data_IF_567838136980
#
_entry.id   IF_567838136980
#
_cell.length_a   1.000
_cell.length_b   1.000
_cell.length_c   1.000
_cell.angle_alpha   90.00
_cell.angle_beta   90.00
_cell.angle_gamma   90.00
#
_symmetry.space_group_name_H-M   'P 1'
#
loop_
_entity.id
_entity.type
_entity.pdbx_description
1 polymer ?
#
# COMPACT_ATOMS: atom_id res chain seq x y z
N UNK A 1 12.44 39.52 -15.27
CA UNK A 1 10.85 38.99 -14.58
C UNK A 1 11.31 37.70 -14.08
N UNK A 2 10.91 37.40 -13.07
CA UNK A 2 11.17 35.95 -12.12
C UNK A 2 9.44 35.87 -12.09
N UNK A 3 8.97 35.43 -12.83
CA UNK A 3 8.27 34.16 -12.32
C UNK A 3 7.54 33.92 -10.77
N UNK A 4 6.28 34.51 -10.21
CA UNK A 4 6.40 33.63 -8.87
C UNK A 4 6.31 32.53 -8.31
N UNK A 5 6.98 31.70 -7.90
CA UNK A 5 7.32 30.54 -7.11
C UNK A 5 5.77 30.26 -7.15
N UNK A 6 5.63 28.87 -7.93
CA UNK A 6 4.17 28.24 -8.10
C UNK A 6 3.81 27.66 -6.38
N UNK A 7 5.03 27.43 -5.58
CA UNK A 7 5.03 27.31 -3.93
C UNK A 7 4.25 28.68 -3.03
N UNK A 8 4.51 29.60 -3.89
CA UNK A 8 4.01 30.69 -2.94
C UNK A 8 1.83 31.08 -3.52
N UNK A 9 1.46 30.16 -4.08
CA UNK A 9 0.13 30.00 -4.03
C UNK A 9 -0.29 29.17 -3.53
N UNK A 10 0.02 27.46 -3.03
CA UNK A 10 -0.68 26.58 -2.74
C UNK A 10 -1.14 27.71 -0.95
N UNK A 11 -2.82 27.71 -0.53
CA UNK A 11 -3.34 27.87 0.31
C UNK A 11 -2.84 27.04 1.85
N UNK A 12 -2.63 27.02 2.75
CA UNK A 12 -2.23 26.13 4.44
C UNK A 12 -3.61 25.25 4.25
N UNK A 13 -4.49 25.31 3.82
CA UNK A 13 -5.82 24.91 3.76
C UNK A 13 -5.50 23.26 2.76
N UNK A 14 -4.78 23.91 1.86
CA UNK A 14 -4.43 22.84 0.34
C UNK A 14 -3.49 21.61 0.56
N UNK A 15 -2.72 22.62 1.71
CA UNK A 15 -1.38 21.81 2.13
C UNK A 15 -1.90 20.78 2.91
N UNK A 16 -3.01 21.22 4.17
CA UNK A 16 -3.13 20.48 5.13
C UNK A 16 -4.43 19.33 4.56
N UNK A 17 -5.18 19.74 3.72
CA UNK A 17 -5.50 18.89 2.68
C UNK A 17 -4.60 17.14 1.84
N UNK A 18 -3.97 17.82 1.49
CA UNK A 18 -3.03 17.14 0.53
C UNK A 18 -2.09 16.26 1.34
N UNK A 19 -1.50 16.80 2.67
CA UNK A 19 -0.90 15.93 3.56
C UNK A 19 -2.44 14.95 4.53
N UNK A 20 -3.29 15.19 5.06
CA UNK A 20 -4.21 14.59 5.20
C UNK A 20 -4.65 13.65 4.13
N UNK A 21 -4.84 13.54 2.89
CA UNK A 21 -4.91 12.46 1.79
C UNK A 21 -3.92 11.46 1.77
N UNK A 22 -2.39 11.99 1.62
CA UNK A 22 -1.27 11.07 1.97
C UNK A 22 -1.37 10.15 3.24
N UNK A 23 -2.05 10.98 4.01
CA UNK A 23 -1.54 9.96 5.46
C UNK A 23 -2.51 8.92 5.46
N UNK A 24 -3.97 9.20 4.83
CA UNK A 24 -4.79 8.57 4.26
C UNK A 24 -4.61 6.92 4.01
N UNK A 25 -3.62 7.55 2.41
CA UNK A 25 -3.31 6.36 1.77
C UNK A 25 -2.10 5.62 2.34
N UNK A 26 -1.03 6.03 3.54
CA UNK A 26 -0.44 5.38 4.16
C UNK A 26 -1.27 4.76 5.08
N UNK A 27 -2.50 4.80 5.87
CA UNK A 27 -3.35 4.17 7.07
C UNK A 27 -3.71 3.28 6.25
N UNK A 28 -4.58 3.33 4.87
CA UNK A 28 -5.30 1.88 4.27
C UNK A 28 -3.98 1.43 4.00
N UNK A 29 -2.47 1.57 3.31
CA UNK A 29 -1.68 0.76 2.71
C UNK A 29 -1.31 -0.50 4.16
N UNK A 30 -1.37 0.22 5.47
CA UNK A 30 -0.33 -0.37 6.21
C UNK A 30 -1.67 -0.83 7.26
N UNK A 31 -2.81 -0.25 7.64
CA UNK A 31 -4.05 -0.50 8.21
C UNK A 31 -4.29 -1.45 7.87
N UNK A 32 -5.04 -1.49 6.92
CA UNK A 32 -6.26 -2.30 6.19
C UNK A 32 -5.80 -3.51 5.72
N UNK A 33 -4.58 -3.26 5.17
CA UNK A 33 -4.32 -4.44 4.26
C UNK A 33 -3.19 -5.00 5.01
N UNK A 34 -2.87 -5.16 6.23
CA UNK A 34 -1.74 -5.56 7.09
C UNK A 34 -2.66 -5.80 8.03
N UNK A 35 -2.64 -5.20 8.91
CA UNK A 35 -3.73 -5.07 10.67
C UNK A 35 -5.27 -6.05 10.42
N UNK A 36 -6.23 -5.57 9.19
CA UNK A 36 -7.00 -5.94 9.52
C UNK A 36 -7.36 -7.58 9.06
N UNK A 37 -5.95 -8.11 8.23
CA UNK A 37 -6.17 -9.69 7.90
C UNK A 37 -5.79 -10.49 8.71
N UNK A 38 -5.03 -9.28 9.64
CA UNK A 38 -4.51 -10.37 11.20
C UNK A 38 -5.65 -10.60 12.27
N UNK A 39 -6.00 -9.56 12.75
CA UNK A 39 -7.62 -9.79 12.97
C UNK A 39 -8.42 -10.30 12.57
N UNK A 40 -8.44 -11.23 11.04
CA UNK A 40 -9.57 -11.63 10.91
C UNK A 40 -9.27 -13.18 10.81
N UNK A 41 -7.66 -13.49 11.20
CA UNK A 41 -7.01 -14.39 10.93
C UNK A 41 -7.45 -15.73 11.63
N UNK A 42 -7.97 -15.42 12.77
CA UNK A 42 -8.08 -16.41 13.52
C UNK A 42 -9.57 -16.66 13.79
N UNK A 43 -10.33 -16.71 12.37
CA UNK A 43 -11.54 -16.31 12.01
C UNK A 43 -11.35 -17.60 10.92
N UNK A 44 -10.73 -17.08 10.26
CA UNK A 44 -10.60 -17.31 8.68
C UNK A 44 -9.65 -18.53 8.57
N UNK A 45 -9.07 -19.19 9.70
CA UNK A 45 -8.44 -20.43 9.46
C UNK A 45 -9.50 -21.12 10.44
N UNK A 46 -10.30 -21.04 11.48
CA UNK A 46 -11.51 -21.93 11.93
C UNK A 46 -12.57 -22.32 10.59
N UNK A 47 -12.67 -21.60 10.26
CA UNK A 47 -13.58 -21.63 8.98
C UNK A 47 -13.04 -22.80 7.71
N UNK A 48 -12.46 -22.04 7.39
CA UNK A 48 -11.05 -23.01 6.60
C UNK A 48 -10.25 -24.31 6.36
N UNK A 49 -10.45 -24.36 7.62
CA UNK A 49 -9.20 -25.36 8.63
C UNK A 49 -8.28 -25.34 8.48
N UNK A 50 -7.51 -24.14 8.50
CA UNK A 50 -6.33 -23.62 7.94
C UNK A 50 -5.30 -23.92 9.57
N UNK A 51 -4.20 -24.51 9.01
CA UNK A 51 -3.02 -24.85 9.87
C UNK A 51 -2.41 -23.56 10.63
N UNK A 52 -1.73 -23.37 11.56
CA UNK A 52 -1.01 -22.69 12.21
C UNK A 52 0.32 -21.69 10.84
N UNK A 53 0.69 -22.68 10.32
CA UNK A 53 1.37 -22.49 10.11
C UNK A 53 1.44 -22.07 8.52
N UNK A 54 0.30 -22.21 8.08
CA UNK A 54 -0.57 -21.72 6.26
C UNK A 54 -0.73 -20.62 7.18
N UNK A 55 -1.64 -20.21 8.06
CA UNK A 55 -2.03 -18.78 8.36
C UNK A 55 -0.83 -17.73 8.51
N UNK A 56 0.60 -17.98 9.18
CA UNK A 56 1.42 -17.08 9.79
C UNK A 56 2.18 -16.86 8.28
N UNK A 57 2.57 -18.02 7.25
CA UNK A 57 2.69 -17.69 6.14
C UNK A 57 1.68 -17.38 4.98
N UNK A 58 0.60 -16.82 5.22
CA UNK A 58 -0.16 -15.76 4.49
C UNK A 58 0.66 -13.99 5.12
N UNK A 59 1.16 -14.09 6.23
CA UNK A 59 1.36 -12.84 6.69
C UNK A 59 3.05 -12.46 6.10
N UNK A 60 3.59 -13.70 5.80
CA UNK A 60 5.19 -13.55 6.27
C UNK A 60 5.22 -13.42 4.19
N UNK A 61 4.73 -14.27 3.25
CA UNK A 61 4.50 -13.87 1.64
C UNK A 61 3.75 -12.48 1.31
N UNK A 62 2.81 -12.13 2.61
CA UNK A 62 2.48 -10.63 2.35
C UNK A 62 3.70 -9.36 2.67
N UNK A 63 4.32 -9.73 3.19
CA UNK A 63 5.46 -8.93 3.99
C UNK A 63 6.70 -8.81 2.81
N UNK A 64 6.73 -10.52 2.18
CA UNK A 64 8.00 -10.73 0.80
C UNK A 64 7.51 -9.90 -0.22
N UNK A 65 6.00 -9.68 -0.50
CA UNK A 65 5.93 -9.17 -1.48
C UNK A 65 6.23 -7.67 -1.48
N UNK A 66 5.77 -6.64 0.16
CA UNK A 66 6.64 -5.57 0.37
C UNK A 66 7.87 -5.09 0.30
N UNK A 67 8.23 -6.49 0.59
CA UNK A 67 9.92 -5.95 0.67
C UNK A 67 10.59 -6.23 -1.45
N UNK A 68 10.02 -6.70 -1.61
CA UNK A 68 10.00 -7.26 -3.41
C UNK A 68 9.77 -5.42 -3.93
N UNK A 69 8.68 -5.17 -3.95
CA UNK A 69 7.91 -4.05 -4.21
C UNK A 69 8.89 -2.72 -3.81
N UNK A 70 9.23 -2.42 -2.59
CA UNK A 70 10.49 -1.72 -2.09
C UNK A 70 11.77 -1.83 -2.38
N UNK A 71 12.37 -2.52 -2.98
CA UNK A 71 13.23 -3.07 -3.35
C UNK A 71 13.72 -2.66 -4.91
N UNK A 72 12.56 -3.14 -5.57
CA UNK A 72 12.24 -2.10 -6.93
C UNK A 72 12.18 -1.11 -7.05
N UNK A 73 11.44 0.05 -5.97
CA UNK A 73 11.02 1.18 -5.66
C UNK A 73 12.06 2.44 -6.39
N UNK A 74 13.65 2.19 -6.45
CA UNK A 74 14.50 3.32 -7.43
C UNK A 74 14.34 3.26 -8.56
N UNK A 75 14.04 1.79 -9.22
CA UNK A 75 13.54 2.14 -10.49
C UNK A 75 12.32 2.36 -11.11
N UNK A 76 11.27 1.80 -10.71
CA UNK A 76 9.67 2.38 -10.39
C UNK A 76 9.76 3.74 -10.47
N UNK A 77 10.13 4.74 -9.25
CA UNK A 77 10.22 5.75 -9.09
C UNK A 77 10.86 6.47 -10.58
N UNK A 78 11.66 6.18 -11.18
CA UNK A 78 12.52 6.33 -12.34
C UNK A 78 11.84 6.63 -13.39
N UNK A 79 11.34 5.90 -13.66
CA UNK A 79 10.70 4.80 -15.24
C UNK A 79 8.83 6.31 -14.75
N UNK A 80 8.02 5.83 -13.82
CA UNK A 80 6.51 6.36 -13.54
C UNK A 80 6.60 7.99 -12.79
N UNK A 81 7.62 7.85 -11.60
CA UNK A 81 7.79 8.85 -10.71
C UNK A 81 6.31 8.84 -9.17
N UNK A 82 6.87 9.46 -8.64
CA UNK A 82 5.40 9.34 -7.17
C UNK A 82 4.16 9.33 -7.30
N UNK A 83 4.12 10.11 -8.27
CA UNK A 83 2.51 10.21 -8.30
C UNK A 83 1.67 9.23 -8.89
N UNK A 84 2.24 8.73 -10.07
CA UNK A 84 1.56 7.96 -10.41
C UNK A 84 1.79 6.39 -9.88
N UNK A 85 2.80 6.06 -9.31
CA UNK A 85 3.24 5.06 -8.38
C UNK A 85 1.90 4.80 -7.15
N UNK A 86 1.88 6.11 -6.50
CA UNK A 86 0.70 6.15 -5.86
C UNK A 86 -0.44 6.22 -5.81
N UNK A 87 -0.82 6.64 -7.22
CA UNK A 87 -2.36 6.01 -7.54
C UNK A 87 -2.19 4.61 -8.21
N UNK A 88 -1.67 4.37 -9.06
CA UNK A 88 -1.38 2.64 -9.85
C UNK A 88 -1.24 1.77 -8.36
N UNK A 89 -0.95 1.86 -7.02
CA UNK A 89 -0.52 1.17 -5.96
C UNK A 89 -1.67 1.31 -5.03
N UNK A 90 -2.52 2.80 -4.98
CA UNK A 90 -3.62 2.50 -4.26
C UNK A 90 -4.67 1.70 -5.23
N UNK A 91 -4.79 1.93 -6.22
CA UNK A 91 -5.83 1.27 -7.23
C UNK A 91 -5.62 -0.16 -6.78
N UNK A 92 -4.08 -0.71 -7.17
CA UNK A 92 -3.97 -2.36 -7.20
C UNK A 92 -4.35 -3.01 -5.76
N UNK A 93 -4.01 -2.16 -5.11
CA UNK A 93 -4.03 -2.48 -3.26
C UNK A 93 -5.49 -2.50 -3.17
N UNK A 94 -6.66 -1.51 -3.49
CA UNK A 94 -7.78 -1.65 -3.35
C UNK A 94 -8.50 -2.61 -4.05
N UNK A 95 -8.14 -3.41 -5.08
CA UNK A 95 -8.52 -4.18 -5.58
C UNK A 95 -7.59 -5.37 -5.26
N UNK A 96 -7.24 -5.94 -4.66
CA UNK A 96 -6.09 -7.18 -4.00
C UNK A 96 -7.07 -7.24 -2.99
N UNK A 97 -7.21 -5.97 -2.25
CA UNK A 97 -8.18 -6.24 -0.90
C UNK A 97 -9.74 -6.98 -1.15
N UNK A 98 -10.41 -6.09 -1.91
CA UNK A 98 -11.67 -6.82 -2.65
C UNK A 98 -11.67 -8.17 -3.11
N UNK A 99 -10.63 -8.46 -3.88
CA UNK A 99 -10.58 -9.41 -4.41
C UNK A 99 -10.41 -10.95 -3.08
N UNK A 100 -9.95 -10.57 -1.73
CA UNK A 100 -9.51 -11.31 -1.10
C UNK A 100 -10.88 -12.06 -0.44
N UNK A 101 -12.02 -11.73 -0.01
CA UNK A 101 -13.07 -12.09 -0.16
C UNK A 101 -13.80 -13.32 -0.82
N UNK A 102 -13.20 -13.76 -2.23
CA UNK A 102 -13.73 -14.65 -3.09
C UNK A 102 -12.87 -15.84 -3.44
N UNK A 103 -11.97 -15.85 -3.01
CA UNK A 103 -10.19 -17.04 -2.46
C UNK A 103 -11.09 -17.86 -1.13
N UNK A 104 -11.28 -18.82 -1.35
CA UNK A 104 -11.20 -20.15 -0.56
C UNK A 104 -10.08 -20.89 -0.25
N UNK A 105 -9.30 -21.42 -1.38
CA UNK A 105 -8.17 -21.79 -1.42
C UNK A 105 -6.71 -20.95 -0.82
N UNK A 106 -6.00 -22.00 -0.32
CA UNK A 106 -4.62 -20.84 -0.09
C UNK A 106 -3.74 -20.79 -1.50
N UNK A 107 -3.53 -21.15 -2.41
CA UNK A 107 -2.64 -21.46 -3.42
C UNK A 107 -2.85 -19.61 -3.69
N UNK A 108 -4.51 -19.15 -4.57
CA UNK A 108 -4.82 -17.82 -4.75
C UNK A 108 -4.16 -17.07 -3.97
N UNK A 109 -4.93 -17.01 -2.78
CA UNK A 109 -4.91 -16.37 -1.80
C UNK A 109 -3.19 -16.16 -1.19
N UNK A 110 -2.62 -16.86 -1.52
CA UNK A 110 -0.99 -16.58 -1.26
C UNK A 110 -0.65 -15.50 -2.22
N UNK A 111 -1.19 -16.00 -3.63
CA UNK A 111 -0.29 -15.06 -5.16
C UNK A 111 -0.75 -14.09 -4.52
N UNK A 112 -2.00 -13.52 -4.26
CA UNK A 112 -3.32 -12.45 -4.35
C UNK A 112 -2.17 -11.54 -2.84
N UNK A 113 -1.66 -11.94 -1.82
CA UNK A 113 -1.28 -11.86 -0.54
C UNK A 113 0.13 -10.67 -0.90
N UNK A 114 0.84 -11.55 -2.04
CA UNK A 114 2.33 -11.10 -2.36
C UNK A 114 1.93 -10.19 -3.00
N UNK A 115 1.00 -9.90 -4.12
CA UNK A 115 0.57 -8.54 -4.75
C UNK A 115 0.08 -7.68 -3.96
N UNK A 116 -0.66 -8.35 -3.25
CA UNK A 116 -1.04 -6.84 -2.44
C UNK A 116 -0.18 -6.10 -1.44
N UNK A 117 0.83 -7.00 -0.38
CA UNK A 117 2.08 -6.82 -0.23
C UNK A 117 3.09 -5.33 -1.28
N UNK A 118 3.29 -5.70 -2.32
CA UNK A 118 3.75 -5.31 -3.27
C UNK A 118 3.15 -3.76 -3.72
N UNK A 119 1.76 -3.94 -3.55
CA UNK A 119 1.19 -3.14 -4.02
C UNK A 119 1.30 -1.58 -3.10
N UNK A 120 1.13 -2.52 -1.67
CA UNK A 120 0.90 -1.60 -0.43
C UNK A 120 2.31 -0.83 -0.19
N UNK A 121 4.01 -1.65 -0.69
CA UNK A 121 4.87 -0.57 -0.54
C UNK A 121 5.24 0.64 -2.03
N UNK A 122 4.56 0.31 -2.89
CA UNK A 122 4.07 1.42 -4.09
C UNK A 122 3.52 2.51 -3.51
N UNK A 123 2.74 2.32 -2.45
CA UNK A 123 1.55 3.45 -2.06
C UNK A 123 2.50 4.46 -0.86
N UNK A 124 3.18 3.60 0.33
CA UNK A 124 3.79 3.56 1.47
C UNK A 124 5.25 4.45 0.72
N UNK A 125 5.68 3.99 -0.21
CA UNK A 125 7.34 4.42 -0.50
C UNK A 125 6.89 5.86 -1.21
N UNK A 126 6.05 5.91 -1.81
CA UNK A 126 5.65 7.02 -3.21
C UNK A 126 4.97 7.97 -2.27
N UNK A 127 4.23 7.63 -1.23
CA UNK A 127 2.93 8.60 -0.50
C UNK A 127 3.94 9.25 0.18
N UNK A 128 4.70 8.34 1.04
CA UNK A 128 6.23 9.16 2.41
C UNK A 128 7.16 10.32 1.57
N UNK A 129 7.47 9.80 0.27
CA UNK A 129 8.30 10.65 -0.47
C UNK A 129 7.50 12.11 -1.03
N UNK A 130 6.20 12.00 -1.65
CA UNK A 130 5.64 13.43 -1.81
C UNK A 130 5.52 13.99 -0.13
N UNK A 131 4.81 13.15 0.60
CA UNK A 131 4.90 14.00 2.23
C UNK A 131 6.17 14.94 2.54
N UNK A 132 7.40 14.22 2.60
CA UNK A 132 8.53 14.66 2.42
C UNK A 132 8.89 16.23 1.73
N UNK A 133 8.70 15.85 0.72
CA UNK A 133 8.39 16.96 -0.74
C UNK A 133 7.75 18.26 -0.46
N UNK A 134 6.51 17.93 0.36
CA UNK A 134 5.76 19.05 0.90
C UNK A 134 6.44 19.76 2.37
N UNK A 135 7.14 19.45 2.82
CA UNK A 135 7.37 19.51 4.14
C UNK A 135 8.93 20.40 3.81
N UNK A 136 9.11 20.21 2.43
CA UNK A 136 10.54 21.01 2.23
C UNK A 136 10.26 22.02 1.85
#
# INVERSE_FOLDING_TARGET
MLEPDARSQASPLSLAGLALALSAGAAVSLGITRFAYGLLLPEMRADLGWSYALAGAMNTVNALGYLVGALLMPRLLRRFGAGALLLWGALAASVFMGLSGFFVHAAPLLAQRFLAGWASALVFVSGGLLAAQLAA
#
